data_IF_342129781934
#
_entry.id   IF_342129781934
#
_cell.length_a   1.000
_cell.length_b   1.000
_cell.length_c   1.000
_cell.angle_alpha   90.00
_cell.angle_beta   90.00
_cell.angle_gamma   90.00
#
_symmetry.space_group_name_H-M   'P 1'
#
loop_
_entity.id
_entity.type
_entity.pdbx_description
1 polymer ?
#
# COMPACT_ATOMS: atom_id res chain seq x y z
N UNK A 1 -6.38 14.71 -13.68
CA UNK A 1 -6.16 15.38 -12.82
C UNK A 1 -4.82 14.49 -11.59
N UNK A 2 -3.92 14.44 -11.62
CA UNK A 2 -3.18 13.56 -10.59
C UNK A 2 -2.93 14.71 -9.08
N UNK A 3 -3.68 13.83 -8.18
CA UNK A 3 -4.19 14.39 -6.48
C UNK A 3 -2.24 14.46 -6.42
N UNK A 4 -2.44 16.18 -5.49
CA UNK A 4 -1.25 16.18 -5.35
C UNK A 4 -0.70 15.29 -4.15
N UNK A 5 0.89 15.22 -4.77
CA UNK A 5 1.33 14.62 -3.60
C UNK A 5 1.51 14.60 -1.85
N UNK A 6 1.04 15.76 -1.30
CA UNK A 6 0.80 16.25 -0.49
C UNK A 6 -0.29 15.54 0.55
N UNK A 7 -1.52 15.42 -0.31
CA UNK A 7 -3.06 14.84 0.03
C UNK A 7 -2.95 13.70 0.60
N UNK A 8 -2.22 12.44 -0.46
CA UNK A 8 -1.91 10.85 -0.62
C UNK A 8 -0.87 11.07 0.75
N UNK A 9 0.38 11.83 1.01
CA UNK A 9 1.33 11.30 2.16
C UNK A 9 -0.01 11.53 3.46
N UNK A 10 -0.66 12.73 3.32
CA UNK A 10 -1.34 12.82 4.65
C UNK A 10 -2.55 11.30 4.83
N UNK A 11 -3.54 11.02 3.64
CA UNK A 11 -4.32 9.83 3.89
C UNK A 11 -3.16 8.48 4.34
N UNK A 12 -1.81 8.39 3.75
CA UNK A 12 -1.00 7.46 4.07
C UNK A 12 -0.46 7.15 5.58
N UNK A 13 -0.33 8.47 5.83
CA UNK A 13 0.01 8.66 7.85
C UNK A 13 -1.17 8.30 8.26
N UNK A 14 -2.24 9.23 7.93
CA UNK A 14 -3.64 8.46 8.76
C UNK A 14 -3.78 7.14 9.06
N UNK A 15 -3.95 5.79 7.84
CA UNK A 15 -4.06 4.72 7.58
C UNK A 15 -2.79 3.83 8.40
N UNK A 16 -1.92 4.31 8.27
CA UNK A 16 -0.65 3.66 9.52
C UNK A 16 -0.63 3.79 10.17
N UNK A 17 -1.06 5.17 10.83
CA UNK A 17 -1.35 4.95 12.73
C UNK A 17 -1.95 4.64 12.90
N UNK A 18 -3.02 4.02 12.14
CA UNK A 18 -4.76 3.28 12.81
C UNK A 18 -4.02 2.15 12.33
N UNK A 19 -3.23 1.42 11.83
CA UNK A 19 -2.90 0.52 11.63
C UNK A 19 -2.03 -0.28 13.20
N UNK A 20 -0.99 0.94 13.48
CA UNK A 20 -0.25 1.07 14.57
C UNK A 20 -1.00 0.87 15.50
N UNK A 21 -1.89 1.24 15.68
CA UNK A 21 -2.88 1.48 16.76
C UNK A 21 -3.71 -0.06 17.41
N UNK A 22 -3.99 -0.64 15.95
CA UNK A 22 -4.76 -1.82 16.08
C UNK A 22 -3.58 -2.67 16.80
N UNK A 23 -2.66 -2.46 16.27
CA UNK A 23 -1.74 -4.01 16.60
C UNK A 23 -0.96 -3.81 18.05
N UNK A 24 -1.04 -2.43 18.95
CA UNK A 24 -0.27 -2.28 20.06
C UNK A 24 -1.55 -1.43 21.02
N UNK A 25 -2.47 -0.96 20.77
CA UNK A 25 -3.36 -0.70 21.70
C UNK A 25 -4.17 -1.48 22.21
N UNK A 26 -4.73 -2.06 23.27
CA UNK A 26 -5.50 -3.06 23.62
C UNK A 26 -6.80 -2.32 24.27
N UNK A 27 -8.04 -3.30 23.33
CA UNK A 27 -8.14 -4.73 22.60
C UNK A 27 -7.19 -4.56 20.87
N UNK A 28 -6.35 -5.45 21.01
CA UNK A 28 -5.82 -5.87 19.16
C UNK A 28 -6.51 -6.17 18.57
N UNK A 29 -7.04 -5.76 17.47
CA UNK A 29 -7.49 -6.09 16.50
C UNK A 29 -6.35 -6.11 15.00
N UNK A 30 -6.27 -7.38 15.08
CA UNK A 30 -5.08 -7.81 13.89
C UNK A 30 -5.71 -7.43 12.37
N UNK A 31 -7.14 -7.99 12.32
CA UNK A 31 -7.99 -7.70 11.39
C UNK A 31 -7.81 -6.06 10.79
N UNK A 32 -8.27 -5.36 11.72
CA UNK A 32 -8.03 -3.79 11.11
C UNK A 32 -6.86 -3.22 11.35
N UNK A 33 -5.91 -4.01 11.52
CA UNK A 33 -4.22 -3.39 11.45
C UNK A 33 -4.17 -3.82 10.19
N UNK A 34 -4.27 -5.08 9.12
CA UNK A 34 -4.01 -5.37 8.11
C UNK A 34 -4.75 -4.93 6.82
N UNK A 35 -5.91 -4.24 7.49
CA UNK A 35 -6.89 -3.80 6.53
C UNK A 35 -6.37 -2.22 6.64
N UNK A 36 -6.18 -1.52 7.37
CA UNK A 36 -5.57 -0.04 7.21
C UNK A 36 -3.99 -0.04 6.88
N UNK A 37 -3.33 -0.95 6.83
CA UNK A 37 -1.75 -0.77 6.11
C UNK A 37 -2.12 -1.24 4.68
N UNK A 38 -3.21 -1.91 4.45
CA UNK A 38 -3.52 -2.04 2.99
C UNK A 38 -4.28 -0.86 2.33
N UNK A 39 -5.14 -0.43 3.01
CA UNK A 39 -5.37 1.25 2.90
C UNK A 39 -4.51 2.29 2.38
N UNK A 40 -3.36 2.10 3.25
CA UNK A 40 -2.06 3.26 3.32
C UNK A 40 -1.33 2.75 1.96
N UNK A 41 -1.34 1.89 1.52
CA UNK A 41 -0.89 1.35 0.55
C UNK A 41 -1.55 1.85 -0.62
N UNK A 42 -2.83 1.60 -1.05
CA UNK A 42 -3.95 2.04 -2.01
C UNK A 42 -3.87 3.24 -2.15
N UNK A 43 -3.81 3.94 -0.80
CA UNK A 43 -4.07 5.36 -1.39
C UNK A 43 -2.23 5.96 -2.06
N UNK A 44 -1.36 5.43 -2.17
CA UNK A 44 -0.19 5.84 -2.92
C UNK A 44 -0.20 5.33 -4.17
N UNK A 45 -0.71 4.31 -4.25
CA UNK A 45 -0.74 3.27 -5.58
C UNK A 45 -1.98 4.45 -6.97
N UNK A 46 -3.26 5.03 -5.76
CA UNK A 46 -3.98 6.15 -6.40
C UNK A 46 -3.07 7.14 -7.00
N UNK A 47 -2.21 7.25 -6.26
CA UNK A 47 -1.49 8.81 -6.87
C UNK A 47 -0.83 8.03 -7.90
N UNK A 48 -0.11 7.10 -8.25
CA UNK A 48 0.30 6.67 -9.61
C UNK A 48 -0.46 6.28 -10.37
N UNK A 49 -1.63 5.87 -10.23
CA UNK A 49 -3.06 5.61 -11.38
C UNK A 49 -4.09 6.02 -10.36
N UNK A 50 -4.60 6.97 -10.66
CA UNK A 50 -5.75 7.59 -10.20
C UNK A 50 -7.01 6.37 -10.48
N UNK A 51 -7.82 6.33 -9.34
CA UNK A 51 -8.94 5.50 -9.62
C UNK A 51 -8.87 4.09 -9.49
N UNK A 52 -7.49 3.53 -9.35
CA UNK A 52 -7.09 2.13 -9.61
C UNK A 52 -7.75 1.46 -8.13
N UNK A 53 -7.75 0.50 -7.99
CA UNK A 53 -7.69 -0.34 -7.20
C UNK A 53 -5.88 -1.40 -7.06
N UNK A 54 -5.74 -1.31 -5.90
CA UNK A 54 -4.17 -2.13 -5.90
C UNK A 54 -3.93 -3.12 -6.54
N UNK A 55 -5.10 -4.24 -6.67
CA UNK A 55 -5.02 -4.77 -7.98
C UNK A 55 -4.58 -4.62 -9.38
N UNK A 56 -4.88 -3.67 -10.06
CA UNK A 56 -5.24 -2.73 -11.16
C UNK A 56 -3.49 -1.91 -11.29
N UNK A 57 -3.48 -1.24 -9.92
CA UNK A 57 -1.91 -0.45 -10.21
C UNK A 57 -0.89 -1.65 -10.40
N UNK A 58 -1.05 -2.78 -9.37
CA UNK A 58 0.00 -3.83 -9.94
C UNK A 58 -0.06 -4.48 -11.25
N UNK A 59 -1.09 -4.57 -12.05
CA UNK A 59 -1.31 -4.73 -13.48
C UNK A 59 -0.40 -3.83 -14.33
N UNK A 60 -0.98 -2.55 -14.18
CA UNK A 60 -0.25 -1.46 -14.91
C UNK A 60 1.20 -1.04 -14.48
N UNK A 61 1.91 -1.72 -13.63
CA UNK A 61 3.27 -1.98 -12.92
C UNK A 61 4.07 -2.96 -13.52
N UNK A 62 3.21 -4.02 -13.83
CA UNK A 62 3.80 -4.92 -14.56
C UNK A 62 4.16 -4.63 -16.20
N UNK A 63 2.80 -3.76 -16.47
CA UNK A 63 2.96 -3.88 -18.21
C UNK A 63 3.75 -2.10 -18.51
N UNK A 64 4.15 -1.55 -17.61
CA UNK A 64 5.07 -0.92 -17.94
C UNK A 64 6.40 -1.00 -17.45
N UNK A 65 6.53 -2.47 -16.79
CA UNK A 65 7.86 -2.45 -16.73
C UNK A 65 8.85 -1.37 -15.49
N UNK A 66 7.70 -1.05 -14.94
CA UNK A 66 8.74 0.53 -13.66
C UNK A 66 9.38 -0.49 -12.61
N UNK A 67 9.51 -1.26 -12.26
CA UNK A 67 10.19 -1.81 -10.95
C UNK A 67 10.24 -3.38 -11.79
N UNK A 68 11.48 -4.35 -10.73
CA UNK A 68 11.51 -5.23 -10.95
C UNK A 68 10.44 -6.49 -10.97
N UNK A 69 10.12 -7.08 -11.59
CA UNK A 69 9.31 -8.22 -11.70
C UNK A 69 8.89 -9.20 -10.49
N UNK A 70 10.07 -9.53 -9.90
CA UNK A 70 10.09 -10.05 -8.88
C UNK A 70 9.31 -9.34 -7.53
N UNK A 71 9.37 -7.78 -6.99
CA UNK A 71 9.05 -6.88 -6.55
C UNK A 71 8.06 -6.91 -6.59
N UNK A 72 7.29 -6.37 -8.03
CA UNK A 72 5.89 -6.52 -8.11
C UNK A 72 5.32 -7.74 -7.14
N UNK A 73 5.38 -9.03 -7.35
CA UNK A 73 4.82 -9.98 -7.12
C UNK A 73 4.86 -10.17 -5.82
N UNK A 74 5.50 -9.67 -5.37
CA UNK A 74 5.97 -9.37 -3.61
C UNK A 74 4.48 -8.59 -3.10
N UNK A 75 4.37 -7.78 -3.97
CA UNK A 75 3.95 -6.40 -3.69
C UNK A 75 2.27 -6.92 -3.94
N UNK A 76 1.86 -8.12 -5.16
CA UNK A 76 0.85 -8.54 -5.59
C UNK A 76 0.48 -9.58 -4.24
N UNK A 77 1.54 -10.64 -3.84
CA UNK A 77 1.13 -11.82 -2.80
C UNK A 77 0.56 -11.42 -1.37
N UNK A 78 1.35 -9.89 -1.17
CA UNK A 78 0.91 -9.14 -0.43
C UNK A 78 -0.53 -8.86 -0.39
N UNK A 79 -1.21 -8.06 -1.31
CA UNK A 79 -2.64 -7.93 -1.60
C UNK A 79 -3.34 -9.05 -1.70
N UNK A 80 -3.06 -9.97 -2.47
CA UNK A 80 -3.76 -11.56 -2.39
C UNK A 80 -4.38 -11.70 -0.77
N UNK A 81 -3.35 -12.04 0.08
CA UNK A 81 -3.32 -12.39 1.33
C UNK A 81 -4.12 -11.47 2.19
N UNK A 82 -3.82 -10.04 2.26
CA UNK A 82 -4.27 -9.14 2.64
C UNK A 82 -6.23 -8.80 2.23
N UNK A 83 -6.69 -9.45 1.08
CA UNK A 83 -7.92 -9.66 0.30
C UNK A 83 -8.32 -10.90 0.39
N UNK A 84 -7.96 -12.16 0.57
CA UNK A 84 -8.40 -13.27 0.70
C UNK A 84 -8.85 -13.75 1.88
N UNK A 85 -8.17 -13.06 3.04
CA UNK A 85 -8.57 -13.19 4.50
C UNK A 85 -10.00 -13.25 4.72
N UNK A 86 -10.91 -13.94 4.89
CA UNK A 86 -12.47 -13.73 4.92
C UNK A 86 -12.63 -12.59 5.92
N UNK A 87 -11.72 -12.59 7.52
CA UNK A 87 -11.60 -11.56 8.45
C UNK A 87 -10.74 -10.35 8.46
N UNK A 88 -10.08 -10.35 7.26
CA UNK A 88 -9.69 -9.02 7.42
C UNK A 88 -10.69 -8.00 6.37
N UNK A 89 -11.56 -9.08 5.60
CA UNK A 89 -12.40 -8.12 4.41
C UNK A 89 -13.40 -8.05 4.85
N UNK A 90 -13.92 -8.93 6.15
CA UNK A 90 -15.48 -8.88 6.35
C UNK A 90 -15.78 -8.68 7.98
N UNK A 91 -14.45 -8.53 8.54
CA UNK A 91 -14.96 -8.37 9.76
C UNK A 91 -15.93 -8.89 10.38
N UNK A 92 -15.13 -10.60 11.19
CA UNK A 92 -16.12 -12.01 11.61
C UNK A 92 -15.31 -11.55 13.26
N UNK A 93 -16.12 -11.10 14.11
CA UNK A 93 -15.74 -10.95 15.66
C UNK A 93 -15.39 -12.56 16.50
N UNK A 94 -16.28 -13.53 15.76
CA UNK A 94 -16.30 -14.62 16.42
C UNK A 94 -15.43 -15.68 16.42
N UNK A 95 -14.49 -15.70 15.12
CA UNK A 95 -13.53 -16.26 14.40
C UNK A 95 -12.09 -15.61 14.29
N UNK A 96 -11.06 -15.12 14.44
CA UNK A 96 -10.33 -14.31 14.17
C UNK A 96 -9.29 -15.28 13.51
N UNK A 97 -9.11 -15.72 12.44
CA UNK A 97 -7.96 -16.37 11.91
C UNK A 97 -6.54 -15.82 12.09
N UNK A 98 -6.68 -14.43 11.93
CA UNK A 98 -5.41 -13.62 11.94
C UNK A 98 -4.66 -13.46 13.40
N UNK A 99 -3.82 -13.90 14.00
CA UNK A 99 -2.68 -13.59 14.76
C UNK A 99 -1.90 -12.25 14.99
N UNK A 100 -1.62 -11.97 15.94
CA UNK A 100 -1.00 -10.59 16.29
C UNK A 100 0.38 -10.45 15.47
N UNK A 101 0.68 -11.73 15.54
CA UNK A 101 2.17 -11.87 14.73
C UNK A 101 2.05 -11.59 13.31
N UNK A 102 0.92 -11.91 12.32
CA UNK A 102 0.88 -12.13 11.70
C UNK A 102 0.19 -10.06 10.90
N UNK A 103 -0.77 -9.54 11.90
CA UNK A 103 -0.90 -8.17 11.55
C UNK A 103 0.86 -7.88 11.76
N UNK A 104 1.90 -7.76 13.15
CA UNK A 104 2.85 -7.12 12.93
C UNK A 104 3.82 -7.16 11.88
N UNK A 105 4.24 -8.60 10.96
CA UNK A 105 4.25 -8.79 9.83
C UNK A 105 3.69 -8.22 8.68
N UNK A 106 2.84 -7.60 8.20
CA UNK A 106 2.13 -7.32 7.53
C UNK A 106 2.14 -5.67 7.65
N UNK A 107 2.08 -5.18 8.56
CA UNK A 107 2.64 -3.62 9.17
C UNK A 107 4.05 -3.56 8.42
N UNK A 108 5.14 -4.09 8.88
CA UNK A 108 6.33 -4.04 8.69
C UNK A 108 6.54 -3.67 7.21
N UNK A 109 5.80 -5.56 6.57
CA UNK A 109 6.49 -5.75 4.87
C UNK A 109 5.65 -3.76 4.20
N UNK A 110 4.47 -3.99 4.77
CA UNK A 110 3.21 -2.90 4.11
C UNK A 110 4.04 -1.58 4.41
N UNK A 111 4.80 -1.39 5.41
CA UNK A 111 5.37 -0.45 5.79
C UNK A 111 6.69 -0.02 4.19
N UNK A 112 7.70 -1.11 4.34
CA UNK A 112 8.57 -0.98 2.99
C UNK A 112 7.70 -1.06 1.99
N UNK A 113 6.81 -1.55 1.18
CA UNK A 113 6.71 -1.65 0.34
C UNK A 113 5.90 -0.04 -0.26
N UNK A 114 5.39 1.01 1.13
CA UNK A 114 5.07 1.98 0.68
C UNK A 114 6.07 2.89 0.51
N UNK A 115 6.86 2.62 1.62
CA UNK A 115 8.58 3.50 1.50
C UNK A 115 8.89 3.19 -0.38
N UNK A 116 9.42 2.25 -0.77
CA UNK A 116 9.30 1.40 -2.13
C UNK A 116 8.89 2.28 -2.77
N UNK A 117 7.31 2.50 -3.02
CA UNK A 117 6.74 2.84 -4.41
C UNK A 117 6.56 4.33 -3.83
N UNK A 118 7.18 4.74 -2.96
CA UNK A 118 6.93 6.41 -3.10
C UNK A 118 8.44 6.96 -3.72
N UNK A 119 9.56 5.96 -3.16
CA UNK A 119 10.72 6.05 -3.88
C UNK A 119 11.00 6.21 -5.45
N UNK A 120 10.33 4.69 -5.76
CA UNK A 120 9.67 4.48 -7.38
C UNK A 120 9.24 5.93 -7.79
N UNK A 121 7.88 6.56 -7.62
CA UNK A 121 7.15 7.89 -7.74
C UNK A 121 7.76 8.62 -8.05
N UNK A 122 8.69 9.21 -7.06
CA UNK A 122 10.07 10.37 -6.88
C UNK A 122 10.77 9.89 -7.82
N UNK A 123 11.26 8.91 -8.18
CA UNK A 123 12.51 8.61 -9.25
C UNK A 123 11.61 9.07 -10.97
N UNK A 124 11.01 8.65 -11.12
CA UNK A 124 9.96 8.69 -12.20
C UNK A 124 9.47 10.02 -12.72
N UNK A 125 8.91 10.78 -11.60
CA UNK A 125 9.06 12.26 -11.54
C UNK A 125 10.06 13.28 -11.50
N UNK A 126 10.94 12.67 -11.36
CA UNK A 126 11.76 13.35 -11.60
C UNK A 126 12.81 13.47 -12.68
N UNK A 127 12.36 12.42 -13.52
CA UNK A 127 13.20 12.10 -14.60
C UNK A 127 12.45 12.67 -15.23
N UNK A 128 11.09 12.61 -15.64
CA UNK A 128 10.03 13.28 -16.80
C UNK A 128 10.18 15.02 -16.54
N UNK A 129 10.62 15.43 -15.05
CA UNK A 129 10.65 16.86 -15.44
C UNK A 129 12.02 17.50 -15.62
N UNK A 130 12.77 16.31 -15.52
CA UNK A 130 14.36 17.02 -16.34
C UNK A 130 14.15 16.55 -18.08
N UNK A 131 13.69 15.63 -18.16
CA UNK A 131 13.56 15.49 -19.85
C UNK A 131 12.90 17.00 -20.36
N UNK A 132 12.14 17.73 -20.25
CA UNK A 132 10.82 18.27 -20.22
C UNK A 132 11.76 19.74 -20.27
N UNK A 133 12.61 19.69 -19.07
CA UNK A 133 13.50 21.14 -19.08
C UNK A 133 14.68 20.84 -20.32
N UNK A 134 15.14 19.52 -20.83
CA UNK A 134 15.99 19.65 -21.16
C UNK A 134 15.93 20.28 -22.70
N UNK A 135 14.56 19.73 -22.99
CA UNK A 135 14.17 20.40 -24.84
C UNK A 135 13.68 21.30 -24.99
N UNK A 136 13.58 22.23 -24.11
CA UNK A 136 13.22 23.68 -24.19
C UNK A 136 14.50 24.86 -24.24
#
# INVERSE_FOLDING_TARGET
MKLPLCTAFVSRQVYYLKAVKYSTVRPLDSENSIKEITCAIESIGRVMYPKATLGRVVKEMKKENLLPQHLITLIENFYVYASAEPSVRHGNPLTSSVAIDDAEFCLHVGAAIIHYLIASYKKTYLEDNQSTLANN
#
